data_IF_589337725537
#
_entry.id   IF_589337725537
#
_cell.length_a   1.000
_cell.length_b   1.000
_cell.length_c   1.000
_cell.angle_alpha   90.00
_cell.angle_beta   90.00
_cell.angle_gamma   90.00
#
_symmetry.space_group_name_H-M   'P 1'
#
loop_
_entity.id
_entity.type
_entity.pdbx_description
1 polymer ?
#
# COMPACT_ATOMS: atom_id res chain seq x y z
N UNK A 1 -40.25 10.44 11.02
CA UNK A 1 -39.50 10.64 9.45
C UNK A 1 -38.62 11.94 9.71
N UNK A 2 -38.72 12.84 10.13
CA UNK A 2 -37.69 14.09 10.43
C UNK A 2 -36.42 14.01 11.27
N UNK A 3 -36.75 13.07 12.44
CA UNK A 3 -35.51 12.47 13.21
C UNK A 3 -34.73 11.97 13.19
N UNK A 4 -34.82 10.75 12.39
CA UNK A 4 -33.87 10.11 11.88
C UNK A 4 -32.80 11.09 10.69
N UNK A 5 -32.64 11.93 10.16
CA UNK A 5 -32.12 12.92 9.02
C UNK A 5 -31.18 13.53 9.94
N UNK A 6 -31.72 14.04 11.19
CA UNK A 6 -30.80 15.12 11.88
C UNK A 6 -29.67 14.23 12.34
N UNK A 7 -29.83 12.88 12.80
CA UNK A 7 -28.43 12.07 13.42
C UNK A 7 -27.48 12.03 12.64
N UNK A 8 -28.01 12.40 11.04
CA UNK A 8 -26.97 11.86 9.70
C UNK A 8 -26.07 13.67 9.58
N UNK A 9 -27.11 14.48 10.08
CA UNK A 9 -26.06 15.47 9.69
C UNK A 9 -25.37 16.23 10.91
N UNK A 10 -25.25 15.61 11.79
CA UNK A 10 -24.41 16.02 13.55
C UNK A 10 -23.02 14.98 13.46
N UNK A 11 -23.23 13.87 13.45
CA UNK A 11 -22.01 12.99 12.67
C UNK A 11 -22.06 12.61 11.47
N UNK A 12 -20.48 13.97 11.10
CA UNK A 12 -20.29 13.22 9.67
C UNK A 12 -19.41 11.90 9.62
N UNK A 13 -19.72 11.36 8.33
CA UNK A 13 -20.02 9.58 7.84
C UNK A 13 -18.23 10.47 7.70
N UNK A 14 -17.47 10.00 8.76
CA UNK A 14 -15.83 9.66 8.68
C UNK A 14 -15.73 8.16 8.06
N UNK A 15 -15.30 8.33 6.35
CA UNK A 15 -15.04 7.57 5.63
C UNK A 15 -13.33 7.20 6.44
N UNK A 16 -13.49 5.37 6.36
CA UNK A 16 -12.40 4.94 6.95
C UNK A 16 -12.21 4.05 5.86
N UNK A 17 -11.26 4.44 4.92
CA UNK A 17 -10.80 3.74 3.93
C UNK A 17 -8.97 3.89 3.90
N UNK A 18 -8.44 2.83 3.56
CA UNK A 18 -7.04 2.72 2.85
C UNK A 18 -6.26 3.67 2.78
N UNK A 19 -5.54 4.24 3.83
CA UNK A 19 -4.72 5.39 3.64
C UNK A 19 -3.14 5.37 3.83
N UNK A 20 -2.71 5.25 2.51
CA UNK A 20 -1.29 5.88 2.72
C UNK A 20 -0.60 6.71 4.00
N UNK A 21 -0.23 5.84 4.87
CA UNK A 21 0.11 7.51 5.95
C UNK A 21 1.58 8.11 6.08
N UNK A 22 2.70 6.89 5.71
CA UNK A 22 3.97 7.54 5.24
C UNK A 22 4.19 6.48 4.51
N UNK A 23 5.43 7.09 3.72
CA UNK A 23 6.61 6.27 2.72
C UNK A 23 7.96 6.70 2.79
N UNK A 24 8.84 5.97 2.85
CA UNK A 24 10.44 6.09 3.34
C UNK A 24 11.15 5.21 1.61
N UNK A 25 11.43 6.08 1.37
CA UNK A 25 12.02 5.31 -0.06
C UNK A 25 13.63 6.03 0.26
N UNK A 26 14.80 5.52 -0.01
CA UNK A 26 16.30 6.10 -0.24
C UNK A 26 16.08 7.22 -1.60
N UNK A 27 16.92 8.12 -1.48
CA UNK A 27 16.95 9.18 -2.31
C UNK A 27 17.67 8.71 -3.56
N UNK A 28 18.81 7.97 -3.12
CA UNK A 28 20.24 7.65 -3.55
C UNK A 28 20.56 5.72 -3.32
N UNK A 29 21.27 5.55 -3.48
CA UNK A 29 21.28 3.98 -3.80
C UNK A 29 22.91 3.32 -4.29
N UNK A 30 23.97 3.27 -3.77
CA UNK A 30 25.28 2.83 -4.98
C UNK A 30 24.56 1.38 -5.69
N UNK A 31 25.37 1.43 -6.65
CA UNK A 31 24.75 -0.12 -7.00
C UNK A 31 25.32 -1.16 -6.45
N UNK A 32 24.85 -1.98 -6.33
CA UNK A 32 25.18 -3.12 -5.87
C UNK A 32 24.46 -3.35 -4.38
N UNK A 33 24.18 -1.85 -3.78
CA UNK A 33 23.76 -2.10 -2.46
C UNK A 33 22.25 -2.22 -2.82
N UNK A 34 22.18 -3.02 -1.18
CA UNK A 34 20.58 -3.49 -0.58
C UNK A 34 20.15 -1.83 -0.70
N UNK A 35 18.23 -1.95 -0.60
CA UNK A 35 17.78 -0.46 -0.31
C UNK A 35 16.30 -0.99 0.40
N UNK A 36 16.15 -0.56 1.13
CA UNK A 36 15.11 -0.92 1.90
C UNK A 36 13.91 0.16 1.29
N UNK A 37 12.59 0.01 0.78
CA UNK A 37 11.33 0.21 0.77
C UNK A 37 10.20 -0.11 1.56
N UNK A 38 9.61 1.08 2.93
CA UNK A 38 9.37 0.87 3.40
C UNK A 38 7.38 2.03 2.95
N UNK A 39 6.36 1.26 3.28
CA UNK A 39 5.32 1.59 2.95
C UNK A 39 4.54 1.43 4.20
N UNK A 40 3.90 2.07 5.17
CA UNK A 40 2.81 2.69 6.67
C UNK A 40 1.85 2.58 5.91
N UNK A 41 0.52 2.12 6.30
CA UNK A 41 -0.68 1.92 5.42
C UNK A 41 -1.51 2.10 6.42
N UNK A 42 -2.52 2.68 6.77
CA UNK A 42 -3.73 1.95 7.61
C UNK A 42 -5.35 1.43 6.74
N UNK A 43 -5.34 0.66 7.20
CA UNK A 43 -6.55 0.08 6.27
C UNK A 43 -7.94 -0.03 7.26
N UNK A 44 -7.75 0.50 8.15
CA UNK A 44 -9.37 1.24 9.07
C UNK A 44 -9.73 0.03 9.95
N UNK A 45 -10.66 -0.88 9.07
CA UNK A 45 -11.74 -1.96 9.24
C UNK A 45 -11.96 -3.39 8.00
N UNK A 46 -10.91 -2.36 7.42
CA UNK A 46 -10.77 -3.20 5.74
C UNK A 46 -9.57 -4.51 6.01
N UNK A 47 -9.69 -5.65 5.06
CA UNK A 47 -8.32 -6.16 5.22
C UNK A 47 -7.34 -6.10 3.62
N UNK A 48 -6.08 -6.15 4.12
CA UNK A 48 -5.45 -5.81 3.10
C UNK A 48 -5.62 -7.41 1.71
N UNK A 49 -5.68 -6.42 0.67
CA UNK A 49 -6.12 -7.37 -0.98
C UNK A 49 -4.40 -7.37 -1.21
N UNK A 50 -3.84 -6.31 -1.66
CA UNK A 50 -2.67 -6.11 -2.13
C UNK A 50 -1.64 -5.19 -1.67
N UNK A 51 -0.58 -5.40 -1.83
CA UNK A 51 0.82 -4.02 -2.02
C UNK A 51 1.07 -4.98 -3.44
N UNK A 52 1.95 -3.41 -4.08
CA UNK A 52 2.08 -3.59 -5.64
C UNK A 52 3.40 -2.49 -5.48
N UNK A 53 4.68 -2.79 -5.68
CA UNK A 53 5.51 -1.58 -6.29
C UNK A 53 6.48 -1.59 -7.32
N UNK A 54 6.10 -0.40 -8.22
CA UNK A 54 5.91 0.00 -9.46
C UNK A 54 7.26 1.01 -9.36
N UNK A 55 8.27 0.71 -10.26
CA UNK A 55 9.20 1.44 -10.62
C UNK A 55 9.36 1.97 -12.73
N UNK A 56 8.99 2.97 -12.47
CA UNK A 56 9.44 3.35 -14.27
C UNK A 56 7.74 2.77 -14.98
N UNK A 57 7.07 2.49 -14.17
CA UNK A 57 4.97 1.85 -14.63
C UNK A 57 5.32 0.51 -14.63
N UNK A 58 6.94 -0.07 -14.79
CA UNK A 58 6.86 -1.34 -14.27
C UNK A 58 6.61 -2.45 -12.97
N UNK A 59 5.57 -2.87 -12.77
CA UNK A 59 5.75 -3.77 -11.53
C UNK A 59 6.92 -4.52 -11.14
N UNK A 60 7.51 -4.58 -10.07
CA UNK A 60 8.14 -5.24 -9.71
C UNK A 60 8.34 -6.30 -8.36
N UNK A 61 7.50 -5.97 -7.54
CA UNK A 61 7.28 -6.70 -6.67
C UNK A 61 5.58 -6.37 -6.09
N UNK A 62 5.23 -7.80 -5.54
CA UNK A 62 3.36 -8.02 -5.29
C UNK A 62 3.66 -9.11 -4.38
N UNK A 63 2.77 -8.44 -3.21
CA UNK A 63 2.24 -8.86 -2.10
C UNK A 63 0.95 -9.30 -1.90
N UNK A 64 0.63 -10.63 -1.71
CA UNK A 64 -1.07 -11.06 -1.89
C UNK A 64 -1.01 -11.87 -0.57
N UNK A 65 -1.46 -11.27 0.34
CA UNK A 65 -1.95 -12.16 1.59
C UNK A 65 -2.75 -13.37 1.84
N UNK A 66 -3.60 -13.01 0.84
CA UNK A 66 -4.85 -14.40 0.41
C UNK A 66 -3.98 -15.63 -0.66
N UNK A 67 -2.97 -15.31 -0.75
CA UNK A 67 -2.15 -16.53 -1.99
C UNK A 67 -0.83 -17.28 -1.23
N UNK A 68 -0.93 -18.22 -2.09
CA UNK A 68 0.20 -18.80 -2.17
C UNK A 68 1.24 -18.82 -2.75
N UNK A 69 2.85 -18.77 -2.87
CA UNK A 69 3.30 -18.05 -2.51
C UNK A 69 2.38 -16.60 -2.61
N UNK A 70 2.87 -16.09 -0.63
CA UNK A 70 2.44 -14.68 -0.67
C UNK A 70 2.67 -13.55 -1.20
N UNK A 71 3.77 -13.58 -1.67
CA UNK A 71 4.55 -12.69 -2.66
C UNK A 71 5.17 -13.31 -3.70
N UNK A 72 5.34 -12.34 -4.74
CA UNK A 72 6.06 -12.52 -6.34
C UNK A 72 6.71 -11.04 -6.69
N UNK A 73 8.25 -11.63 -7.30
CA UNK A 73 8.94 -10.75 -7.37
C UNK A 73 8.82 -10.79 -9.36
N UNK A 74 8.87 -9.37 -9.90
CA UNK A 74 8.72 -9.59 -11.43
C UNK A 74 10.03 -8.68 -11.36
N UNK A 75 10.74 -9.45 -12.99
CA UNK A 75 11.78 -8.72 -13.26
C UNK A 75 11.54 -7.31 -13.91
N UNK A 76 12.60 -6.39 -13.47
CA UNK A 76 12.46 -5.02 -13.51
C UNK A 76 13.86 -4.50 -14.17
N UNK A 77 14.03 -3.79 -15.05
CA UNK A 77 15.38 -3.17 -15.46
C UNK A 77 16.10 -2.16 -13.89
N UNK A 78 17.54 -2.94 -14.05
CA UNK A 78 18.07 -2.38 -13.01
C UNK A 78 17.99 -2.46 -11.42
N UNK A 79 17.05 -3.51 -10.99
CA UNK A 79 16.38 -4.20 -9.93
C UNK A 79 17.20 -5.41 -9.87
N UNK A 80 17.28 -5.40 -9.20
CA UNK A 80 17.70 -7.25 -8.42
C UNK A 80 16.62 -7.60 -7.02
N UNK A 81 15.66 -8.37 -6.76
CA UNK A 81 15.13 -8.90 -5.76
C UNK A 81 14.96 -10.14 -5.30
N UNK A 82 16.28 -10.04 -3.70
CA UNK A 82 16.36 -11.17 -2.95
C UNK A 82 14.85 -11.67 -2.53
#
# INVERSE_FOLDING_TARGET
MLGEAIWFIIFPIISIGLKITRFEVPSLVVPGDSAILTCFYDLGKEKLYSVKWYKDHVEFFRFFPSLSPQYMAFPAPGLDID
#
